data_IF_197351046058
#
_entry.id   IF_197351046058
#
_cell.length_a   1.000
_cell.length_b   1.000
_cell.length_c   1.000
_cell.angle_alpha   90.00
_cell.angle_beta   90.00
_cell.angle_gamma   90.00
#
_symmetry.space_group_name_H-M   'P 1'
#
loop_
_entity.id
_entity.type
_entity.pdbx_description
1 polymer ?
#
# COMPACT_ATOMS: atom_id res chain seq x y z
N UNK A 1 45.61 -35.52 0.65
CA UNK A 1 46.38 -36.55 0.96
C UNK A 1 46.53 -36.78 2.71
N UNK A 2 46.86 -38.45 3.00
CA UNK A 2 46.14 -39.17 2.99
C UNK A 2 45.62 -39.39 4.63
N UNK A 3 44.29 -40.17 4.98
CA UNK A 3 44.89 -41.62 5.10
C UNK A 3 43.13 -42.01 6.00
N UNK A 4 42.16 -43.08 6.02
CA UNK A 4 42.02 -44.33 5.82
C UNK A 4 42.60 -45.10 7.70
N UNK A 5 41.38 -45.72 7.78
CA UNK A 5 41.08 -46.61 8.40
C UNK A 5 40.47 -47.08 9.32
N UNK A 6 39.37 -47.81 9.09
CA UNK A 6 38.92 -49.72 8.55
C UNK A 6 38.96 -50.22 10.16
N UNK A 7 38.15 -50.80 10.41
CA UNK A 7 38.34 -52.31 10.95
C UNK A 7 37.20 -53.01 11.45
N UNK A 8 36.35 -53.99 10.31
CA UNK A 8 35.63 -54.95 10.81
C UNK A 8 36.42 -55.50 12.13
N UNK A 9 35.86 -56.64 12.85
CA UNK A 9 35.19 -58.03 13.17
C UNK A 9 34.27 -58.51 13.60
N UNK A 10 34.19 -59.97 12.73
CA UNK A 10 33.16 -60.47 13.06
C UNK A 10 33.11 -61.81 14.51
N UNK A 11 32.23 -62.37 15.06
CA UNK A 11 32.33 -63.55 15.90
C UNK A 11 30.67 -63.93 16.13
N UNK A 12 30.90 -65.00 16.04
CA UNK A 12 30.08 -65.67 16.25
C UNK A 12 30.15 -66.60 17.00
N UNK A 13 28.95 -67.32 17.90
CA UNK A 13 29.14 -68.46 18.62
C UNK A 13 27.42 -68.85 19.15
N UNK A 14 26.76 -69.72 19.18
CA UNK A 14 25.68 -70.66 19.24
C UNK A 14 25.94 -71.37 20.77
N UNK A 15 25.63 -71.74 21.50
CA UNK A 15 25.05 -72.54 22.25
C UNK A 15 23.26 -72.23 22.64
N UNK A 16 23.27 -73.92 22.44
CA UNK A 16 21.79 -74.17 22.68
C UNK A 16 21.69 -74.77 23.96
N UNK A 17 20.33 -74.46 24.96
CA UNK A 17 20.29 -74.65 26.50
C UNK A 17 18.84 -75.24 26.81
N UNK A 18 18.34 -76.24 26.52
CA UNK A 18 16.73 -75.99 26.81
C UNK A 18 16.54 -76.29 28.60
N UNK A 19 15.50 -75.40 29.15
CA UNK A 19 14.54 -75.70 30.46
C UNK A 19 13.29 -75.63 29.96
N UNK A 20 12.25 -76.07 30.53
CA UNK A 20 11.07 -76.67 30.96
C UNK A 20 10.34 -75.55 31.66
N UNK A 21 9.72 -74.83 31.85
CA UNK A 21 9.46 -73.80 33.06
C UNK A 21 7.98 -73.09 33.04
N UNK A 22 7.04 -73.89 33.24
CA UNK A 22 5.70 -73.71 33.77
C UNK A 22 5.43 -71.72 33.65
N UNK A 23 4.02 -72.52 32.89
CA UNK A 23 3.31 -71.06 32.88
C UNK A 23 2.24 -70.62 34.12
N UNK A 24 2.46 -69.05 33.99
CA UNK A 24 1.68 -69.00 35.01
C UNK A 24 0.96 -67.37 33.90
N UNK A 25 -0.19 -67.64 33.42
CA UNK A 25 -0.98 -66.36 32.74
C UNK A 25 -1.05 -65.29 33.86
N UNK A 26 -0.60 -64.49 34.05
CA UNK A 26 -1.35 -63.14 34.82
C UNK A 26 -1.92 -62.81 33.39
N UNK A 27 -2.89 -62.45 33.48
CA UNK A 27 -3.59 -61.55 31.82
C UNK A 27 -3.77 -60.52 33.07
N UNK A 28 -2.59 -59.22 32.23
CA UNK A 28 -2.93 -57.76 32.31
C UNK A 28 -3.85 -57.79 31.65
N UNK A 29 -4.87 -57.54 32.24
CA UNK A 29 -6.08 -56.83 31.04
C UNK A 29 -5.86 -54.99 31.00
N UNK A 30 -5.16 -55.17 29.94
CA UNK A 30 -4.45 -53.57 29.25
C UNK A 30 -6.27 -53.13 29.08
N UNK A 31 -6.11 -52.02 29.85
CA UNK A 31 -7.00 -51.15 29.74
C UNK A 31 -7.26 -50.70 28.38
N UNK A 32 -8.07 -50.57 27.45
CA UNK A 32 -7.98 -49.61 26.40
C UNK A 32 -7.27 -48.23 26.53
N UNK A 33 -6.49 -47.79 25.85
CA UNK A 33 -6.21 -46.59 25.79
C UNK A 33 -7.12 -46.16 25.27
N UNK A 34 -7.93 -44.13 25.61
CA UNK A 34 -8.51 -43.64 24.83
C UNK A 34 -8.16 -43.59 23.67
N UNK A 35 -8.60 -44.02 22.67
CA UNK A 35 -8.02 -43.40 21.06
C UNK A 35 -8.02 -42.23 20.85
N UNK A 36 -7.15 -41.92 21.08
CA UNK A 36 -6.82 -40.44 20.43
C UNK A 36 -7.15 -40.55 18.93
N UNK A 37 -8.29 -40.11 18.70
CA UNK A 37 -8.89 -39.95 17.33
C UNK A 37 -7.88 -38.91 16.97
N UNK A 38 -6.87 -39.24 15.59
CA UNK A 38 -6.50 -38.80 15.08
C UNK A 38 -6.94 -37.35 14.65
N UNK A 39 -6.32 -36.25 14.54
CA UNK A 39 -6.93 -35.09 14.64
C UNK A 39 -7.69 -34.69 13.10
N UNK A 40 -8.54 -35.13 12.35
CA UNK A 40 -9.19 -35.17 10.90
C UNK A 40 -8.05 -34.81 10.14
N UNK A 41 -7.73 -35.53 9.05
CA UNK A 41 -6.96 -34.62 7.94
C UNK A 41 -7.81 -33.57 7.61
N UNK A 42 -7.24 -32.59 7.60
CA UNK A 42 -7.81 -30.97 6.99
C UNK A 42 -7.57 -31.44 5.82
N UNK A 43 -7.81 -32.24 4.90
CA UNK A 43 -7.88 -31.70 3.10
C UNK A 43 -8.47 -30.80 2.60
N UNK A 44 -9.26 -29.68 3.34
CA UNK A 44 -9.35 -28.27 2.62
C UNK A 44 -8.31 -27.76 2.52
N UNK A 45 -8.45 -27.44 1.00
CA UNK A 45 -7.14 -26.43 0.44
C UNK A 45 -7.33 -24.62 1.37
N UNK A 46 -6.15 -24.86 1.64
CA UNK A 46 -5.77 -23.57 1.95
C UNK A 46 -6.93 -22.43 1.42
N UNK A 47 -6.72 -21.69 1.84
CA UNK A 47 -7.67 -20.36 1.25
C UNK A 47 -6.91 -19.82 0.32
N UNK A 48 -7.50 -20.03 -1.17
CA UNK A 48 -6.68 -18.86 -1.80
C UNK A 48 -5.81 -17.88 -0.92
N UNK A 49 -4.78 -17.85 -1.72
CA UNK A 49 -3.94 -15.98 -1.08
C UNK A 49 -4.93 -14.98 -1.56
N UNK A 50 -4.90 -14.09 -0.24
CA UNK A 50 -6.42 -12.73 -0.70
C UNK A 50 -5.57 -12.15 -2.06
N UNK A 51 -7.13 -11.35 -2.33
CA UNK A 51 -6.77 -10.70 -3.63
C UNK A 51 -5.84 -9.36 -2.82
N UNK A 52 -5.03 -9.03 -3.82
CA UNK A 52 -3.81 -8.21 -3.81
C UNK A 52 -5.03 -6.64 -3.28
N UNK A 53 -4.69 -6.20 -2.60
CA UNK A 53 -5.77 -4.94 -2.49
C UNK A 53 -4.59 -3.63 -2.40
N UNK A 54 -5.57 -2.70 -3.39
CA UNK A 54 -5.27 -1.44 -3.51
C UNK A 54 -5.42 -0.48 -3.40
N UNK A 55 -4.55 0.31 -2.85
CA UNK A 55 -4.74 1.98 -1.87
C UNK A 55 -4.59 2.93 -3.07
N UNK A 56 -5.20 3.45 -3.39
CA UNK A 56 -4.63 4.89 -4.45
C UNK A 56 -5.16 5.75 -3.92
N UNK A 57 -4.33 7.36 -3.81
CA UNK A 57 -4.21 8.65 -2.86
C UNK A 57 -4.12 9.64 -3.75
N UNK A 58 -4.39 10.45 -4.05
CA UNK A 58 -3.43 11.68 -4.45
C UNK A 58 -3.06 12.10 -3.39
N UNK A 59 -1.82 12.18 -3.95
CA UNK A 59 -0.93 13.48 -3.18
C UNK A 59 -0.96 14.59 -3.61
N UNK A 60 -1.17 15.61 -2.65
CA UNK A 60 -1.22 16.96 -2.80
C UNK A 60 0.20 17.85 -2.49
N UNK A 61 0.30 18.20 -3.44
CA UNK A 61 2.30 19.52 -2.87
C UNK A 61 2.00 20.47 -3.62
N UNK A 62 2.26 21.53 -2.46
CA UNK A 62 2.95 22.86 -2.87
C UNK A 62 3.83 23.11 -3.84
N UNK A 63 3.75 23.48 -5.14
CA UNK A 63 5.07 24.07 -5.57
C UNK A 63 6.01 24.91 -5.37
N UNK A 64 5.31 26.39 -3.80
CA UNK A 64 6.68 26.37 -3.14
C UNK A 64 8.16 26.24 -2.98
N UNK A 65 7.50 24.66 -2.73
CA UNK A 65 8.67 24.34 -2.08
C UNK A 65 9.62 23.65 -3.25
N UNK A 66 9.17 23.57 -4.89
CA UNK A 66 9.73 23.21 -5.77
C UNK A 66 10.84 24.50 -6.15
N UNK A 67 9.71 25.63 -5.80
CA UNK A 67 10.18 27.13 -6.29
C UNK A 67 11.79 26.69 -5.33
N UNK A 68 11.71 26.65 -4.00
CA UNK A 68 13.16 26.83 -3.35
C UNK A 68 14.29 26.04 -3.60
N UNK A 69 14.13 24.82 -4.63
CA UNK A 69 15.07 23.88 -4.91
C UNK A 69 15.40 24.69 -6.49
N UNK A 70 14.41 25.56 -6.94
CA UNK A 70 14.76 25.97 -8.53
C UNK A 70 15.49 27.56 -8.04
N UNK A 71 15.02 28.27 -7.14
CA UNK A 71 15.75 29.28 -6.56
C UNK A 71 17.38 29.05 -6.14
N UNK A 72 17.85 28.09 -5.70
CA UNK A 72 19.28 27.94 -5.14
C UNK A 72 20.07 26.99 -6.64
N UNK A 73 18.96 26.42 -7.79
CA UNK A 73 19.95 25.72 -8.59
C UNK A 73 20.17 26.22 -10.17
N UNK A 74 19.26 27.42 -10.16
CA UNK A 74 19.35 28.74 -11.13
C UNK A 74 20.08 29.87 -11.16
N UNK A 75 21.15 30.36 -11.49
CA UNK A 75 21.94 31.28 -11.42
C UNK A 75 20.48 32.73 -11.41
N UNK A 76 21.21 33.58 -10.89
CA UNK A 76 19.91 34.99 -10.95
C UNK A 76 20.81 35.70 -11.93
N UNK A 77 21.85 35.79 -12.07
CA UNK A 77 22.52 36.73 -13.61
C UNK A 77 23.04 35.70 -14.37
N UNK A 78 23.10 36.04 -16.03
CA UNK A 78 23.42 35.44 -17.45
C UNK A 78 24.02 36.47 -18.43
N UNK A 79 24.96 35.99 -18.91
CA UNK A 79 25.99 36.72 -19.60
C UNK A 79 27.14 37.73 -19.01
N UNK A 80 27.23 38.04 -19.74
CA UNK A 80 28.57 39.59 -19.08
C UNK A 80 28.69 39.72 -20.70
N UNK A 81 28.43 41.68 -20.04
CA UNK A 81 28.86 42.58 -20.82
C UNK A 81 30.39 42.33 -21.47
N UNK A 82 31.08 42.21 -21.08
CA UNK A 82 32.65 41.50 -21.17
C UNK A 82 32.75 40.53 -21.62
N UNK A 83 31.67 39.80 -22.26
CA UNK A 83 32.16 38.53 -23.25
C UNK A 83 31.51 38.55 -24.34
N UNK A 84 31.84 39.45 -25.30
CA UNK A 84 31.45 39.70 -26.87
C UNK A 84 31.22 38.70 -27.62
N UNK A 85 30.05 38.35 -28.06
CA UNK A 85 30.21 36.89 -28.61
C UNK A 85 29.98 37.46 -30.60
N UNK A 86 30.05 36.20 -31.50
CA UNK A 86 29.61 36.86 -33.14
C UNK A 86 28.13 36.44 -33.18
N UNK A 87 27.74 37.16 -33.78
CA UNK A 87 26.23 37.55 -34.11
C UNK A 87 25.66 36.50 -35.45
N UNK A 88 25.11 35.53 -35.44
CA UNK A 88 24.61 34.23 -36.51
C UNK A 88 25.96 33.72 -37.40
N UNK A 89 27.42 33.86 -36.90
CA UNK A 89 28.06 33.49 -37.80
C UNK A 89 28.79 34.81 -38.56
N UNK A 90 27.94 35.94 -38.43
CA UNK A 90 28.89 36.95 -39.12
C UNK A 90 30.24 38.10 -38.17
N UNK A 91 31.22 37.93 -38.77
CA UNK A 91 32.13 37.93 -37.81
C UNK A 91 32.91 39.42 -37.67
N UNK A 92 31.37 40.61 -38.26
CA UNK A 92 31.66 41.77 -38.54
C UNK A 92 30.65 41.94 -37.36
N UNK A 93 29.84 41.26 -36.89
CA UNK A 93 28.57 40.62 -36.18
C UNK A 93 29.06 40.89 -34.72
N UNK A 94 29.28 41.36 -33.99
CA UNK A 94 29.05 41.25 -32.53
C UNK A 94 27.96 41.34 -31.65
N UNK A 95 28.00 41.06 -30.54
CA UNK A 95 26.89 41.44 -29.35
C UNK A 95 27.53 40.94 -27.62
N UNK A 96 27.38 41.38 -27.07
CA UNK A 96 27.73 41.07 -25.35
C UNK A 96 25.82 41.92 -24.75
N UNK A 97 25.42 40.81 -23.99
CA UNK A 97 24.07 41.09 -22.96
C UNK A 97 24.77 40.59 -21.54
N UNK A 98 23.74 41.29 -21.17
CA UNK A 98 23.68 40.59 -19.29
C UNK A 98 22.41 40.70 -18.63
N UNK A 99 21.85 39.55 -18.02
CA UNK A 99 20.61 39.59 -17.83
C UNK A 99 20.44 39.16 -16.41
N UNK A 100 19.56 39.46 -15.38
CA UNK A 100 19.36 39.66 -14.19
C UNK A 100 18.02 39.04 -14.14
N UNK A 101 17.65 38.07 -13.58
CA UNK A 101 16.34 37.20 -13.18
C UNK A 101 16.20 37.92 -11.81
N UNK A 102 14.54 37.98 -11.79
CA UNK A 102 13.92 38.29 -10.45
C UNK A 102 13.65 36.84 -9.75
N UNK A 103 13.26 36.73 -8.58
CA UNK A 103 12.43 35.57 -7.83
C UNK A 103 11.17 34.64 -9.05
N UNK A 104 11.55 33.41 -9.23
CA UNK A 104 10.57 32.48 -9.86
C UNK A 104 9.08 32.54 -9.14
N UNK A 105 8.28 32.79 -9.94
CA UNK A 105 6.30 32.22 -9.49
C UNK A 105 6.49 30.27 -10.33
N UNK A 106 5.77 29.88 -9.31
CA UNK A 106 5.64 28.70 -10.10
C UNK A 106 3.83 28.40 -9.98
N UNK A 107 3.04 28.31 -11.07
CA UNK A 107 2.08 27.46 -10.85
C UNK A 107 1.66 26.07 -11.98
N UNK A 108 0.62 25.38 -11.62
CA UNK A 108 0.09 23.81 -11.77
C UNK A 108 -0.93 24.41 -12.82
N UNK A 109 -0.87 24.16 -13.99
CA UNK A 109 -2.08 24.27 -15.29
C UNK A 109 -2.39 23.10 -15.85
N UNK A 110 -3.43 22.05 -15.48
CA UNK A 110 -3.67 21.32 -16.03
C UNK A 110 -2.42 19.88 -15.82
N UNK A 111 -1.79 19.54 -16.76
CA UNK A 111 -0.28 18.25 -16.60
C UNK A 111 0.54 19.13 -16.92
N UNK A 112 1.35 20.32 -16.41
CA UNK A 112 1.82 20.94 -16.59
C UNK A 112 2.18 21.87 -15.51
N UNK A 113 3.84 21.75 -15.13
CA UNK A 113 3.94 22.88 -14.32
C UNK A 113 4.61 23.83 -14.96
N UNK A 114 4.13 25.60 -14.85
CA UNK A 114 4.90 26.49 -15.45
C UNK A 114 5.45 27.25 -14.49
N UNK A 115 6.66 27.89 -14.98
CA UNK A 115 7.74 28.51 -14.22
C UNK A 115 8.19 29.81 -15.01
N UNK A 116 7.61 30.72 -14.35
CA UNK A 116 7.25 32.03 -14.56
C UNK A 116 9.18 33.05 -14.29
N UNK A 117 9.79 33.61 -14.65
CA UNK A 117 10.56 34.83 -14.11
C UNK A 117 10.50 36.14 -14.81
N UNK A 118 11.05 37.29 -14.54
CA UNK A 118 11.21 38.82 -14.36
C UNK A 118 12.57 38.62 -14.73
N UNK A 119 13.31 39.22 -16.06
CA UNK A 119 14.97 39.46 -16.09
C UNK A 119 15.04 41.11 -16.70
N UNK A 120 15.48 41.62 -15.60
CA UNK A 120 16.25 42.68 -16.41
C UNK A 120 17.40 42.43 -17.37
N UNK A 121 17.77 43.14 -18.36
CA UNK A 121 19.17 42.86 -18.99
C UNK A 121 19.01 44.26 -19.67
N UNK A 122 20.57 44.12 -19.83
CA UNK A 122 21.33 45.26 -20.78
C UNK A 122 22.06 44.50 -22.29
N UNK A 123 22.16 44.82 -23.70
CA UNK A 123 22.50 44.42 -24.26
C UNK A 123 23.27 44.95 -25.42
N UNK A 124 24.10 45.21 -26.11
CA UNK A 124 25.01 46.20 -26.79
C UNK A 124 25.32 45.17 -28.23
N UNK A 125 25.09 45.61 -29.14
CA UNK A 125 25.80 45.26 -30.50
C UNK A 125 26.67 45.88 -31.18
N UNK A 126 27.66 44.97 -31.80
CA UNK A 126 28.76 45.97 -32.61
C UNK A 126 29.01 45.58 -34.14
N UNK A 127 29.03 46.75 -34.63
CA UNK A 127 29.02 46.41 -36.13
C UNK A 127 30.29 47.08 -36.83
N UNK A 128 31.19 45.95 -37.10
CA UNK A 128 32.87 46.43 -37.49
C UNK A 128 32.54 46.39 -39.18
N UNK A 129 32.14 47.95 -39.80
CA UNK A 129 32.36 47.84 -41.36
C UNK A 129 33.63 47.75 -42.01
N UNK A 130 33.92 47.41 -43.11
CA UNK A 130 35.35 47.30 -43.70
C UNK A 130 36.06 48.55 -43.24
N UNK A 131 35.97 49.74 -43.73
CA UNK A 131 36.40 50.66 -43.44
C UNK A 131 36.24 52.18 -42.34
N UNK A 132 35.45 51.76 -41.74
CA UNK A 132 34.90 53.06 -40.44
C UNK A 132 34.76 52.23 -39.58
N UNK A 133 35.29 53.22 -38.82
CA UNK A 133 35.16 52.77 -36.76
C UNK A 133 34.11 51.16 -36.26
N UNK A 134 34.14 50.77 -35.76
CA UNK A 134 33.55 50.41 -35.20
C UNK A 134 32.20 51.01 -34.47
N UNK A 135 30.91 50.47 -35.25
CA UNK A 135 29.98 51.13 -34.60
C UNK A 135 29.42 50.19 -33.16
N UNK A 136 28.55 50.72 -32.21
CA UNK A 136 28.24 50.51 -31.13
C UNK A 136 26.93 50.88 -31.11
N UNK A 137 25.59 49.74 -30.32
CA UNK A 137 24.43 50.28 -29.99
C UNK A 137 23.89 49.48 -29.03
N UNK A 138 23.37 49.91 -28.14
CA UNK A 138 22.56 48.83 -27.00
C UNK A 138 21.59 49.47 -26.02
N UNK A 139 20.81 49.11 -25.69
CA UNK A 139 19.80 48.98 -24.17
C UNK A 139 19.98 48.73 -23.39
N UNK A 140 19.79 49.60 -22.14
CA UNK A 140 19.35 49.14 -20.62
C UNK A 140 20.65 49.29 -20.21
N UNK A 141 21.85 49.94 -20.91
CA UNK A 141 22.87 51.20 -19.94
C UNK A 141 22.82 52.06 -18.97
N UNK A 142 21.06 52.86 -19.14
CA UNK A 142 20.57 53.87 -18.02
C UNK A 142 20.29 52.78 -16.74
N UNK A 143 20.50 53.72 -15.80
CA UNK A 143 19.47 53.20 -14.16
C UNK A 143 18.26 52.16 -14.49
N UNK A 144 17.70 52.68 -15.50
CA UNK A 144 16.13 51.73 -15.54
C UNK A 144 16.49 50.50 -16.85
N UNK A 145 17.21 49.09 -16.37
CA UNK A 145 17.07 48.41 -17.47
C UNK A 145 15.61 47.46 -18.14
N UNK A 146 15.54 47.35 -19.40
CA UNK A 146 14.39 46.61 -19.83
C UNK A 146 14.27 45.43 -19.61
N UNK A 147 13.03 45.06 -19.62
CA UNK A 147 12.72 44.20 -18.47
C UNK A 147 11.45 42.72 -19.80
N UNK A 148 12.00 41.95 -19.60
CA UNK A 148 11.22 40.57 -20.26
C UNK A 148 10.59 39.52 -19.25
N UNK A 149 9.38 38.97 -19.71
CA UNK A 149 9.15 37.56 -18.85
C UNK A 149 9.34 36.48 -19.37
N UNK A 150 9.73 35.71 -19.40
CA UNK A 150 9.96 34.11 -19.50
C UNK A 150 9.12 33.65 -18.99
N UNK A 151 8.49 31.93 -19.91
CA UNK A 151 7.49 31.65 -19.23
C UNK A 151 7.64 30.34 -19.80
N UNK A 152 8.29 29.13 -19.19
CA UNK A 152 8.55 27.81 -18.99
C UNK A 152 7.52 26.71 -18.46
N UNK A 153 7.25 26.00 -19.42
CA UNK A 153 6.25 25.03 -18.91
C UNK A 153 6.86 23.55 -18.76
N UNK A 154 6.43 22.74 -18.26
CA UNK A 154 7.46 21.38 -18.28
C UNK A 154 5.78 20.15 -17.79
N UNK A 155 5.58 18.89 -18.47
CA UNK A 155 5.28 17.94 -17.85
C UNK A 155 6.41 17.34 -16.84
N UNK A 156 5.71 16.72 -15.44
CA UNK A 156 6.58 15.93 -14.59
C UNK A 156 6.06 14.30 -14.68
N UNK A 157 7.15 13.96 -14.64
CA UNK A 157 6.83 12.54 -14.51
C UNK A 157 7.80 11.66 -13.43
N UNK A 158 8.12 10.68 -13.55
CA UNK A 158 9.09 9.82 -12.69
C UNK A 158 9.75 8.65 -13.98
N UNK A 159 11.29 7.95 -13.91
CA UNK A 159 11.52 7.04 -14.21
C UNK A 159 11.19 5.52 -13.52
N UNK A 160 11.40 4.37 -14.06
CA UNK A 160 11.31 3.36 -13.11
C UNK A 160 11.82 3.51 -12.01
N UNK A 161 13.04 3.95 -11.84
CA UNK A 161 14.19 4.05 -11.23
C UNK A 161 14.31 5.09 -9.77
N UNK A 162 12.95 5.45 -10.07
CA UNK A 162 12.89 6.94 -9.12
C UNK A 162 13.53 8.27 -9.73
N UNK A 163 13.89 8.76 -10.53
CA UNK A 163 14.17 9.91 -11.23
C UNK A 163 13.43 10.68 -11.81
N UNK A 164 13.45 11.84 -11.34
CA UNK A 164 12.51 13.07 -12.04
C UNK A 164 13.00 13.23 -13.58
N UNK A 165 11.75 13.13 -14.54
CA UNK A 165 11.51 13.83 -15.74
C UNK A 165 11.00 14.67 -16.31
N UNK A 166 11.66 15.84 -17.02
CA UNK A 166 10.80 16.94 -17.32
C UNK A 166 10.96 16.72 -19.07
N UNK A 167 10.13 18.17 -19.51
CA UNK A 167 10.38 17.99 -21.20
C UNK A 167 9.70 19.46 -21.16
N UNK A 168 10.95 20.41 -20.93
CA UNK A 168 10.96 21.70 -20.86
C UNK A 168 10.51 22.53 -22.45
N UNK A 169 9.10 23.16 -22.11
CA UNK A 169 9.02 23.95 -23.60
C UNK A 169 9.10 25.31 -23.09
N UNK A 170 9.65 26.43 -23.74
CA UNK A 170 9.20 27.83 -23.59
C UNK A 170 7.75 28.60 -24.36
N UNK A 171 6.94 28.22 -23.02
CA UNK A 171 5.48 29.30 -23.35
C UNK A 171 5.69 30.54 -23.69
N UNK A 172 6.10 31.28 -23.15
CA UNK A 172 6.31 32.55 -23.33
C UNK A 172 7.88 33.49 -23.26
N UNK A 173 7.84 34.18 -23.86
CA UNK A 173 9.04 35.42 -23.98
C UNK A 173 8.48 37.00 -24.11
N UNK A 174 8.20 37.92 -23.76
CA UNK A 174 8.00 39.03 -24.10
C UNK A 174 8.38 40.13 -23.37
N UNK A 175 8.27 41.25 -23.53
CA UNK A 175 8.24 42.56 -22.65
C UNK A 175 7.65 42.71 -21.51
N UNK A 176 7.98 43.08 -20.30
CA UNK A 176 7.40 42.78 -18.63
C UNK A 176 5.73 43.91 -19.15
N UNK A 177 5.86 44.87 -19.99
CA UNK A 177 4.96 45.70 -20.03
C UNK A 177 5.08 46.48 -21.25
N UNK A 178 4.03 47.19 -21.67
CA UNK A 178 4.18 47.80 -23.08
C UNK A 178 4.80 48.94 -23.19
N UNK A 179 5.01 49.48 -21.60
CA UNK A 179 5.62 51.02 -21.42
C UNK A 179 7.00 50.98 -22.41
N UNK A 180 7.58 52.37 -22.60
CA UNK A 180 8.85 52.37 -22.85
C UNK A 180 10.11 52.03 -22.56
N UNK A 181 10.02 51.67 -20.94
CA UNK A 181 10.74 51.28 -20.35
C UNK A 181 10.66 50.01 -20.25
N UNK A 182 10.31 49.33 -20.73
CA UNK A 182 10.63 47.47 -21.15
C UNK A 182 10.63 47.65 -22.29
N UNK A 183 11.16 48.52 -23.49
CA UNK A 183 11.80 48.09 -24.63
C UNK A 183 13.20 48.40 -24.99
N UNK A 184 13.51 47.89 -26.03
CA UNK A 184 14.84 48.21 -25.84
C UNK A 184 15.41 49.26 -27.83
N UNK A 185 15.21 50.45 -27.20
CA UNK A 185 15.52 51.12 -28.03
C UNK A 185 16.84 51.73 -27.98
N UNK A 186 17.36 51.66 -29.95
CA UNK A 186 18.80 51.95 -29.85
C UNK A 186 19.04 53.24 -30.43
N UNK A 187 20.24 54.24 -30.34
CA UNK A 187 20.74 54.63 -30.83
C UNK A 187 20.24 55.89 -30.68
N UNK A 188 20.56 57.45 -31.12
CA UNK A 188 19.84 58.63 -31.35
C UNK A 188 18.35 58.90 -32.06
N UNK A 189 18.42 57.57 -32.87
CA UNK A 189 17.10 57.89 -33.45
C UNK A 189 15.76 57.12 -32.91
N UNK A 190 16.42 56.89 -31.53
CA UNK A 190 15.70 55.80 -31.02
C UNK A 190 14.57 55.04 -31.36
N UNK A 191 15.46 53.89 -32.29
CA UNK A 191 14.78 52.67 -32.95
C UNK A 191 14.48 51.69 -32.20
N UNK A 192 13.15 51.11 -32.35
CA UNK A 192 12.93 49.91 -30.95
C UNK A 192 13.24 48.77 -31.73
N UNK A 193 14.28 48.13 -31.16
CA UNK A 193 14.82 46.35 -31.23
C UNK A 193 14.14 45.13 -30.18
N UNK A 194 13.35 45.54 -29.97
CA UNK A 194 12.97 44.65 -28.66
C UNK A 194 12.87 43.35 -29.49
N UNK A 195 11.98 43.36 -30.54
CA UNK A 195 11.47 42.22 -30.89
C UNK A 195 12.79 41.54 -31.65
N UNK A 196 14.28 42.05 -32.17
CA UNK A 196 15.38 41.05 -32.19
C UNK A 196 16.01 40.84 -31.57
N UNK A 197 15.80 41.31 -29.92
CA UNK A 197 15.99 40.90 -28.71
C UNK A 197 15.52 39.59 -27.91
N UNK A 198 14.26 40.22 -27.83
CA UNK A 198 13.04 38.76 -27.76
C UNK A 198 13.40 37.70 -28.59
N UNK A 199 13.56 37.76 -29.64
CA UNK A 199 13.71 36.41 -30.82
C UNK A 199 15.15 35.62 -30.21
N UNK A 200 16.37 36.91 -30.36
CA UNK A 200 17.60 36.27 -29.70
C UNK A 200 17.72 35.25 -28.12
N UNK A 201 16.89 36.11 -27.48
CA UNK A 201 16.60 36.13 -26.08
C UNK A 201 16.16 34.30 -26.24
N UNK A 202 14.59 34.44 -27.14
CA UNK A 202 14.36 33.21 -27.34
C UNK A 202 14.96 31.59 -27.84
N UNK A 203 15.56 32.63 -29.15
CA UNK A 203 16.90 30.90 -29.72
C UNK A 203 17.92 31.16 -28.73
N UNK A 204 18.40 31.63 -27.58
CA UNK A 204 19.09 30.96 -26.76
C UNK A 204 18.81 30.22 -25.67
N UNK A 205 17.52 30.28 -25.35
CA UNK A 205 16.67 29.82 -24.05
C UNK A 205 16.68 28.17 -24.74
N UNK A 206 15.83 28.25 -25.86
CA UNK A 206 15.68 27.00 -27.00
C UNK A 206 16.80 26.11 -27.00
N UNK A 207 17.67 26.66 -27.19
CA UNK A 207 18.98 25.71 -27.14
C UNK A 207 19.56 25.14 -25.67
N UNK A 208 19.29 25.74 -24.60
CA UNK A 208 19.35 25.18 -23.31
C UNK A 208 18.06 24.31 -22.93
N UNK A 209 17.13 24.12 -23.00
CA UNK A 209 15.92 23.47 -22.59
C UNK A 209 16.49 21.71 -22.32
N UNK A 210 17.33 21.31 -23.25
CA UNK A 210 18.01 19.76 -23.14
C UNK A 210 18.71 19.76 -22.32
N UNK A 211 19.53 20.83 -21.71
CA UNK A 211 20.50 21.05 -20.27
C UNK A 211 19.45 21.22 -19.04
N UNK A 212 18.32 21.59 -18.97
CA UNK A 212 17.89 21.69 -17.95
C UNK A 212 16.71 20.49 -17.95
N UNK A 213 16.58 19.97 -18.68
CA UNK A 213 15.82 18.50 -18.74
C UNK A 213 16.90 17.31 -18.33
N UNK A 214 18.20 17.52 -18.63
CA UNK A 214 18.90 16.54 -18.08
C UNK A 214 19.35 17.21 -16.65
N UNK A 215 19.30 18.09 -16.17
CA UNK A 215 20.13 18.24 -15.15
C UNK A 215 18.81 17.97 -13.95
N UNK A 216 17.38 18.33 -14.59
CA UNK A 216 16.21 17.11 -13.49
C UNK A 216 16.30 16.18 -13.43
N UNK A 217 16.75 15.45 -14.59
CA UNK A 217 17.33 13.78 -14.80
C UNK A 217 18.12 13.11 -13.12
N UNK A 218 18.63 14.27 -12.99
CA UNK A 218 19.85 13.65 -11.91
C UNK A 218 18.92 13.72 -10.60
N UNK A 219 17.66 13.75 -10.52
CA UNK A 219 16.87 14.57 -9.27
C UNK A 219 17.02 13.36 -8.96
N UNK A 220 17.11 12.36 -7.68
CA UNK A 220 16.56 10.79 -7.79
C UNK A 220 15.82 11.48 -6.62
N UNK A 221 14.32 10.48 -6.48
CA UNK A 221 13.87 9.97 -5.36
C UNK A 221 14.13 9.00 -4.54
N UNK A 222 15.06 7.59 -4.95
CA UNK A 222 15.03 6.94 -4.50
C UNK A 222 15.15 6.53 -2.86
N UNK A 223 16.10 7.45 -2.47
CA UNK A 223 16.04 7.49 -0.93
C UNK A 223 15.06 7.77 -0.17
N UNK A 224 14.01 9.13 -0.71
CA UNK A 224 12.78 8.87 0.12
C UNK A 224 11.78 7.60 -0.40
N UNK A 225 12.01 7.07 -1.44
CA UNK A 225 11.28 5.98 -1.87
C UNK A 225 11.46 5.20 -0.81
N UNK A 226 12.74 4.69 -0.85
CA UNK A 226 13.41 3.37 0.31
C UNK A 226 12.69 4.06 1.87
N UNK A 227 13.20 4.93 2.34
CA UNK A 227 11.96 5.61 3.42
C UNK A 227 10.50 5.27 3.73
N UNK A 228 9.94 6.03 2.27
CA UNK A 228 8.52 5.04 3.12
C UNK A 228 8.03 3.67 2.73
N UNK A 229 9.03 2.91 2.15
CA UNK A 229 9.01 1.42 1.86
C UNK A 229 9.20 1.04 3.42
N UNK A 230 10.29 1.16 3.52
CA UNK A 230 10.80 0.85 5.06
C UNK A 230 9.81 1.03 5.72
N UNK A 231 9.12 2.34 6.04
CA UNK A 231 7.54 2.78 6.69
C UNK A 231 6.12 1.84 6.73
N UNK A 232 5.99 1.62 5.90
CA UNK A 232 4.93 0.92 5.09
C UNK A 232 5.03 -0.91 5.44
N UNK A 233 6.02 -1.49 5.51
CA UNK A 233 6.79 -2.50 5.89
C UNK A 233 6.75 -2.81 7.39
N UNK A 234 6.71 -1.95 8.15
CA UNK A 234 6.50 -1.81 9.36
C UNK A 234 5.22 -2.28 10.28
N UNK A 235 5.24 -3.13 11.60
CA UNK A 235 4.25 -3.48 11.90
C UNK A 235 3.63 -2.57 12.48
N UNK A 236 2.32 -2.26 12.02
CA UNK A 236 1.38 -1.44 12.56
C UNK A 236 0.71 -1.86 13.61
N UNK A 237 1.14 -1.52 14.82
CA UNK A 237 -0.05 -1.64 16.12
C UNK A 237 -1.34 -1.28 16.61
N UNK A 238 -1.99 -2.08 16.36
CA UNK A 238 -3.62 -2.02 16.58
C UNK A 238 -4.12 -2.10 17.98
N UNK A 239 -3.77 -2.79 18.88
CA UNK A 239 -3.97 -3.24 20.32
C UNK A 239 -2.29 -3.58 20.72
N UNK A 240 -2.68 -3.97 21.92
CA UNK A 240 -1.17 -4.77 22.68
C UNK A 240 -0.69 -6.10 22.25
N UNK A 241 -1.83 -7.00 21.79
CA UNK A 241 -1.05 -7.95 20.93
C UNK A 241 -2.11 -8.21 19.52
N UNK A 242 -2.07 -6.82 19.13
CA UNK A 242 -2.75 -7.35 17.21
C UNK A 242 -2.13 -6.42 16.19
N UNK A 243 -1.46 -6.74 15.38
CA UNK A 243 -0.13 -6.02 14.14
C UNK A 243 -1.15 -6.37 12.98
N UNK A 244 -1.19 -4.62 12.61
CA UNK A 244 -1.69 -4.92 11.25
C UNK A 244 -0.36 -4.75 10.31
N UNK A 245 -0.17 -5.76 9.24
CA UNK A 245 1.19 -6.02 8.62
C UNK A 245 0.87 -5.76 6.61
N UNK A 246 1.15 -4.68 6.50
CA UNK A 246 0.39 -4.20 4.88
C UNK A 246 1.28 -5.03 3.66
N UNK A 247 2.17 -5.31 3.64
CA UNK A 247 3.30 -6.75 3.11
C UNK A 247 2.86 -5.62 1.53
N UNK A 248 3.94 -4.72 1.44
CA UNK A 248 3.51 -4.29 -0.31
C UNK A 248 4.11 -4.90 -1.01
N UNK A 249 3.43 -4.67 -2.14
CA UNK A 249 3.92 -5.62 -3.33
C UNK A 249 4.40 -4.71 -4.56
N UNK A 250 3.92 -3.36 -4.45
CA UNK A 250 3.99 -2.69 -6.46
C UNK A 250 3.42 -1.24 -6.09
N UNK A 251 4.27 -0.41 -6.39
CA UNK A 251 4.25 1.34 -6.60
C UNK A 251 3.60 1.94 -7.43
N UNK A 252 2.37 2.69 -7.77
CA UNK A 252 2.45 2.64 -9.15
C UNK A 252 2.14 4.56 -8.95
N UNK A 253 2.61 5.41 -10.08
CA UNK A 253 2.07 6.89 -9.97
C UNK A 253 1.50 7.55 -11.26
N UNK A 254 0.55 7.64 -10.97
CA UNK A 254 -0.13 8.42 -11.94
C UNK A 254 0.09 9.93 -13.14
N UNK A 255 -0.28 9.93 -14.04
CA UNK A 255 -0.25 11.74 -14.50
C UNK A 255 -0.30 12.84 -13.63
N UNK A 256 0.86 13.84 -13.26
CA UNK A 256 0.58 14.56 -12.28
C UNK A 256 -0.32 15.71 -13.14
N UNK A 257 -1.08 16.33 -12.01
CA UNK A 257 -1.99 17.21 -12.65
C UNK A 257 -1.56 18.39 -11.60
N UNK A 258 -2.36 19.31 -11.61
CA UNK A 258 -2.65 20.23 -10.67
C UNK A 258 -3.20 21.89 -11.21
N UNK A 259 -3.50 22.30 -10.51
CA UNK A 259 -4.03 23.79 -10.55
C UNK A 259 -3.75 24.90 -9.78
N UNK A 260 -3.15 26.34 -9.75
CA UNK A 260 -2.82 27.27 -9.37
C UNK A 260 -1.02 26.96 -8.14
N UNK A 261 -1.28 27.18 -7.16
CA UNK A 261 -0.20 26.46 -6.62
C UNK A 261 -0.26 25.15 -5.90
N UNK A 262 -0.81 24.00 -6.02
CA UNK A 262 -1.03 22.96 -5.98
C UNK A 262 -0.36 22.04 -7.11
N UNK A 263 0.17 20.91 -7.05
CA UNK A 263 0.41 19.55 -8.02
C UNK A 263 0.01 18.49 -7.13
N UNK A 264 -1.29 17.82 -7.84
CA UNK A 264 -1.88 16.61 -7.61
C UNK A 264 -1.04 15.46 -8.06
N UNK A 265 -0.35 14.23 -7.69
CA UNK A 265 0.16 13.25 -7.73
C UNK A 265 -0.84 11.83 -7.40
N UNK A 266 -1.34 11.39 -8.47
CA UNK A 266 -1.68 10.36 -7.74
C UNK A 266 -1.06 9.21 -7.85
N UNK A 267 -0.96 8.28 -6.37
CA UNK A 267 -0.23 7.13 -6.07
C UNK A 267 -1.11 6.06 -5.64
N UNK A 268 -0.49 4.39 -6.02
CA UNK A 268 -1.64 4.03 -5.61
C UNK A 268 -0.17 2.91 -5.32
N UNK A 269 -0.81 1.90 -4.03
CA UNK A 269 0.26 1.08 -3.52
C UNK A 269 -0.80 -0.28 -3.58
N UNK A 270 -0.07 -1.14 -3.94
CA UNK A 270 -0.67 -2.57 -4.17
C UNK A 270 -0.31 -3.20 -2.76
N UNK A 271 -0.56 -4.30 -2.34
CA UNK A 271 -0.48 -4.44 -1.06
C UNK A 271 -1.32 -6.42 -0.44
N UNK A 272 -0.57 -6.90 -0.12
CA UNK A 272 -1.41 -8.11 0.97
C UNK A 272 -1.81 -7.98 2.61
N UNK A 273 -2.55 -6.54 2.76
CA UNK A 273 -2.53 -6.83 4.77
C UNK A 273 -2.82 -8.49 5.41
N UNK A 274 -2.41 -8.01 6.52
CA UNK A 274 -2.45 -9.21 7.49
C UNK A 274 -2.53 -8.69 8.30
N UNK A 275 -3.40 -9.62 9.71
CA UNK A 275 -3.76 -9.12 10.46
C UNK A 275 -2.89 -10.24 11.86
N UNK A 276 -1.99 -10.04 12.54
CA UNK A 276 -1.32 -11.02 13.28
C UNK A 276 -1.43 -10.90 14.11
N UNK A 277 -1.84 -11.75 15.43
CA UNK A 277 -2.00 -11.33 16.69
C UNK A 277 -0.56 -12.57 17.44
N UNK A 278 -0.38 -11.83 18.69
CA UNK A 278 0.93 -12.35 19.35
C UNK A 278 1.97 -11.31 19.74
N UNK A 279 3.06 -11.70 19.56
CA UNK A 279 4.54 -11.04 19.85
C UNK A 279 4.61 -9.92 18.29
N UNK A 280 5.25 -9.24 18.96
CA UNK A 280 5.56 -8.39 17.51
C UNK A 280 6.14 -9.21 16.19
N UNK A 281 5.67 -9.22 14.77
CA UNK A 281 6.21 -10.11 14.08
C UNK A 281 7.59 -9.64 13.49
N UNK A 282 8.31 -10.70 13.22
CA UNK A 282 9.24 -10.46 12.44
C UNK A 282 9.13 -9.93 10.97
N UNK A 283 10.12 -8.74 10.30
CA UNK A 283 9.97 -8.12 9.34
C UNK A 283 11.19 -8.16 8.30
N UNK A 284 11.50 -9.07 7.44
CA UNK A 284 12.72 -9.04 6.32
C UNK A 284 11.65 -8.04 5.47
N UNK A 285 12.30 -7.25 5.09
CA UNK A 285 11.90 -7.29 3.47
C UNK A 285 12.49 -6.31 2.49
N UNK A 286 12.85 -6.57 1.13
CA UNK A 286 13.75 -5.91 0.34
C UNK A 286 13.24 -4.57 0.18
N UNK A 287 14.62 -4.02 -0.88
CA UNK A 287 14.12 -2.88 -1.47
C UNK A 287 12.84 -2.67 -2.26
N UNK A 288 12.35 -0.89 -2.55
CA UNK A 288 11.41 -1.24 -3.41
C UNK A 288 11.58 -1.22 -4.33
N UNK A 289 10.34 -2.12 -4.88
CA UNK A 289 9.97 -2.72 -6.15
C UNK A 289 10.28 -1.10 -7.56
N UNK A 290 10.39 -1.17 -8.74
CA UNK A 290 10.37 -0.59 -9.89
C UNK A 290 9.25 0.38 -9.92
N UNK A 291 9.34 1.75 -10.02
CA UNK A 291 7.76 2.45 -10.46
C UNK A 291 7.05 1.75 -11.39
N UNK A 292 5.86 1.04 -11.20
CA UNK A 292 4.82 0.59 -12.22
C UNK A 292 4.24 1.93 -13.21
N UNK A 293 4.07 1.46 -14.18
CA UNK A 293 3.37 2.49 -15.18
C UNK A 293 2.02 2.36 -15.39
N UNK A 294 1.58 1.54 -14.78
CA UNK A 294 -0.27 1.30 -15.08
C UNK A 294 -1.20 2.39 -14.38
N UNK A 295 -2.16 2.22 -14.70
CA UNK A 295 -3.18 3.02 -14.41
C UNK A 295 -3.34 3.41 -13.17
N UNK A 296 -3.36 4.08 -12.36
CA UNK A 296 -3.89 4.42 -11.04
C UNK A 296 -5.54 4.95 -11.47
N UNK A 297 -6.14 4.01 -10.02
CA UNK A 297 -7.19 4.07 -9.90
C UNK A 297 -7.85 4.88 -9.03
N UNK A 298 -9.02 5.29 -7.97
CA UNK A 298 -9.50 6.40 -7.03
C UNK A 298 -9.91 5.13 -6.24
N UNK A 299 -9.22 5.87 -4.86
CA UNK A 299 -10.06 5.40 -3.50
C UNK A 299 -8.97 4.01 -3.36
N UNK A 300 -9.69 3.29 -2.54
CA UNK A 300 -8.95 1.86 -1.92
C UNK A 300 -10.02 0.91 -1.94
N UNK A 301 -9.51 -0.23 -2.14
CA UNK A 301 -10.42 -1.86 -2.16
C UNK A 301 -9.39 -2.49 -1.06
N UNK A 302 -9.31 -2.57 0.50
CA UNK A 302 -8.10 -3.48 0.97
C UNK A 302 -9.50 -4.74 1.28
N UNK A 303 -8.74 -5.79 0.62
CA UNK A 303 -9.28 -7.21 1.12
C UNK A 303 -8.31 -7.54 2.09
N UNK A 304 -8.58 -8.20 3.46
CA UNK A 304 -8.05 -8.98 4.48
C UNK A 304 -8.60 -10.02 5.30
N UNK A 305 -7.46 -10.97 5.38
CA UNK A 305 -7.72 -12.38 6.42
C UNK A 305 -7.61 -11.75 8.09
N UNK A 306 -8.95 -11.70 8.79
CA UNK A 306 -8.86 -12.39 10.15
C UNK A 306 -9.04 -13.84 11.01
N UNK A 307 -8.29 -13.94 11.24
CA UNK A 307 -8.27 -15.29 12.50
C UNK A 307 -9.06 -15.26 13.48
N UNK A 308 -10.24 -16.15 13.51
CA UNK A 308 -10.70 -16.42 14.72
C UNK A 308 -10.74 -17.66 15.29
N UNK A 309 -9.84 -17.20 16.81
CA UNK A 309 -8.91 -19.37 16.75
C UNK A 309 -10.09 -19.75 17.63
N UNK A 310 -10.05 -21.24 17.39
CA UNK A 310 -11.13 -22.06 17.71
C UNK A 310 -11.69 -21.96 19.42
N UNK A 311 -10.88 -21.19 20.20
CA UNK A 311 -10.97 -21.15 21.40
C UNK A 311 -12.08 -19.58 21.54
N UNK A 312 -12.33 -18.93 20.94
CA UNK A 312 -12.70 -17.69 20.82
C UNK A 312 -14.06 -18.15 20.40
N UNK A 313 -14.15 -18.95 18.96
CA UNK A 313 -15.28 -19.70 17.96
C UNK A 313 -15.89 -20.27 19.67
N UNK A 314 -15.61 -21.29 20.61
CA UNK A 314 -15.91 -21.81 21.35
C UNK A 314 -16.53 -21.44 22.29
N UNK A 315 -16.00 -19.90 22.61
CA UNK A 315 -16.69 -19.17 23.82
C UNK A 315 -18.24 -18.35 23.18
N UNK A 316 -18.14 -18.00 21.82
CA UNK A 316 -18.99 -17.27 21.43
C UNK A 316 -20.27 -18.22 20.85
N UNK A 317 -19.76 -19.90 20.64
CA UNK A 317 -21.30 -20.75 20.95
C UNK A 317 -21.61 -21.38 21.77
N UNK A 318 -20.75 -21.00 22.86
CA UNK A 318 -21.80 -21.37 24.45
C UNK A 318 -21.83 -20.68 25.19
N UNK A 319 -21.68 -19.23 24.69
CA UNK A 319 -22.58 -18.24 25.47
C UNK A 319 -24.09 -18.10 24.76
N UNK A 320 -23.95 -19.01 23.49
CA UNK A 320 -25.24 -18.99 22.35
C UNK A 320 -25.89 -19.96 22.76
N UNK A 321 -25.41 -20.92 23.27
CA UNK A 321 -25.98 -22.54 23.64
C UNK A 321 -26.16 -23.33 24.76
N UNK A 322 -25.53 -22.44 25.86
CA UNK A 322 -25.00 -23.47 27.18
C UNK A 322 -25.94 -22.36 27.99
N UNK A 323 -26.35 -23.53 28.89
CA UNK A 323 -27.66 -23.83 29.90
C UNK A 323 -29.04 -23.79 28.90
N UNK A 324 -28.77 -24.13 27.66
CA UNK A 324 -30.29 -24.44 26.84
C UNK A 324 -30.63 -25.74 27.23
N UNK A 325 -32.14 -25.37 27.41
CA UNK A 325 -32.85 -26.89 28.13
C UNK A 325 -33.76 -27.19 26.50
N UNK A 326 -33.57 -28.65 26.69
CA UNK A 326 -34.11 -29.16 24.97
C UNK A 326 -34.78 -30.40 25.71
N UNK A 327 -36.70 -30.05 25.49
CA UNK A 327 -37.64 -30.69 26.10
C UNK A 327 -38.45 -31.58 25.11
N UNK A 328 -38.54 -32.99 25.11
CA UNK A 328 -38.92 -34.14 23.89
C UNK A 328 -39.56 -35.23 24.72
N UNK A 329 -40.46 -35.70 24.72
CA UNK A 329 -41.62 -36.83 24.90
C UNK A 329 -41.39 -36.95 26.73
N UNK A 330 -41.31 -35.93 27.26
CA UNK A 330 -41.25 -35.47 28.96
C UNK A 330 -39.66 -36.00 29.36
N UNK A 331 -39.15 -36.13 28.68
CA UNK A 331 -37.35 -35.77 29.22
C UNK A 331 -36.36 -34.58 28.43
N UNK A 332 -35.69 -34.12 29.15
CA UNK A 332 -34.90 -32.65 29.43
C UNK A 332 -33.68 -32.87 29.17
N UNK A 333 -33.29 -32.16 28.56
CA UNK A 333 -31.67 -32.12 28.97
C UNK A 333 -31.17 -30.66 28.40
N UNK A 334 -29.99 -30.37 29.38
CA UNK A 334 -29.80 -28.65 29.35
C UNK A 334 -27.91 -29.28 28.79
N UNK A 335 -28.02 -28.22 27.69
CA UNK A 335 -26.33 -27.86 27.16
C UNK A 335 -25.33 -27.45 28.50
N UNK A 336 -24.59 -27.87 28.90
CA UNK A 336 -23.33 -27.96 29.59
C UNK A 336 -22.84 -26.56 29.25
N UNK A 337 -21.60 -27.01 28.04
CA UNK A 337 -20.84 -26.93 27.10
C UNK A 337 -20.84 -26.87 25.80
N UNK A 338 -19.53 -26.61 25.14
CA UNK A 338 -20.02 -26.40 23.78
C UNK A 338 -18.26 -26.22 23.44
N UNK A 339 -18.00 -27.01 22.45
CA UNK A 339 -16.93 -26.93 21.90
C UNK A 339 -16.93 -26.93 20.42
N UNK A 340 -16.22 -26.17 19.62
CA UNK A 340 -15.66 -25.86 18.52
C UNK A 340 -14.37 -26.29 17.77
N UNK A 341 -14.47 -27.52 17.06
CA UNK A 341 -13.46 -28.25 16.56
C UNK A 341 -13.42 -28.28 14.43
N UNK A 342 -12.40 -28.04 14.20
CA UNK A 342 -11.92 -28.14 12.83
C UNK A 342 -12.21 -29.57 11.99
N UNK A 343 -13.15 -29.56 11.24
CA UNK A 343 -13.56 -30.66 10.15
C UNK A 343 -12.60 -30.66 8.65
N UNK A 344 -12.58 -32.10 7.80
CA UNK A 344 -12.48 -32.00 6.85
C UNK A 344 -13.15 -31.20 5.87
N UNK A 345 -12.60 -30.89 4.61
CA UNK A 345 -13.82 -30.57 3.62
C UNK A 345 -14.35 -29.34 3.70
N UNK A 346 -13.85 -28.33 5.13
CA UNK A 346 -14.16 -26.70 5.19
C UNK A 346 -15.18 -27.02 5.96
N UNK A 347 -15.66 -28.00 6.82
CA UNK A 347 -16.53 -28.20 7.67
C UNK A 347 -16.36 -28.11 9.60
N UNK A 348 -16.85 -27.80 10.03
CA UNK A 348 -16.47 -27.26 11.44
C UNK A 348 -17.41 -28.46 12.38
N UNK A 349 -17.00 -28.87 13.57
CA UNK A 349 -17.76 -30.00 14.56
C UNK A 349 -18.01 -28.91 15.67
N UNK A 350 -18.98 -29.18 15.96
CA UNK A 350 -19.62 -28.89 17.34
C UNK A 350 -20.08 -29.89 18.08
N UNK A 351 -19.04 -29.87 19.25
CA UNK A 351 -18.81 -31.52 20.01
C UNK A 351 -20.13 -30.20 21.45
N UNK A 352 -21.24 -31.16 21.73
CA UNK A 352 -22.02 -30.34 22.95
C UNK A 352 -21.81 -31.38 24.03
N UNK A 353 -21.67 -31.40 25.18
CA UNK A 353 -21.55 -31.94 26.00
C UNK A 353 -23.75 -31.64 27.14
N UNK A 354 -24.01 -32.46 27.75
CA UNK A 354 -25.73 -32.28 28.08
C UNK A 354 -25.87 -32.84 28.97
N UNK A 355 -26.68 -32.38 29.80
CA UNK A 355 -27.33 -33.63 31.06
C UNK A 355 -28.46 -33.44 31.34
N UNK A 356 -29.31 -34.07 32.38
CA UNK A 356 -30.74 -34.39 32.72
C UNK A 356 -31.36 -35.60 32.38
N UNK A 357 -32.31 -36.00 32.04
CA UNK A 357 -32.52 -37.12 31.57
C UNK A 357 -31.73 -38.04 30.73
N UNK A 358 -30.85 -37.49 30.20
CA UNK A 358 -29.57 -38.33 29.82
C UNK A 358 -28.44 -37.11 30.04
N UNK A 359 -27.28 -38.09 30.67
CA UNK A 359 -25.81 -37.21 30.25
C UNK A 359 -24.43 -37.86 29.10
N UNK A 360 -24.09 -37.18 28.31
CA UNK A 360 -23.58 -37.53 27.51
C UNK A 360 -22.73 -36.46 26.49
N UNK A 361 -22.26 -36.79 25.21
CA UNK A 361 -21.92 -35.89 24.18
C UNK A 361 -22.52 -36.32 22.91
N UNK A 362 -22.65 -34.80 22.30
CA UNK A 362 -23.49 -34.78 21.21
C UNK A 362 -22.19 -34.29 19.81
N UNK A 363 -22.31 -35.40 19.13
CA UNK A 363 -21.30 -34.28 18.09
C UNK A 363 -22.23 -34.10 16.75
N UNK A 364 -21.93 -32.86 16.11
CA UNK A 364 -22.78 -32.18 14.77
C UNK A 364 -21.80 -31.50 14.10
N UNK A 365 -21.96 -31.90 12.31
CA UNK A 365 -20.98 -31.37 11.70
C UNK A 365 -21.25 -30.55 10.71
N UNK A 366 -21.08 -29.72 9.81
CA UNK A 366 -21.94 -28.82 9.12
C UNK A 366 -20.50 -27.30 8.87
N UNK A 367 -20.91 -26.72 8.24
CA UNK A 367 -20.23 -26.04 7.05
C UNK A 367 -20.80 -24.83 7.34
N UNK A 368 -19.52 -23.81 8.07
CA UNK A 368 -20.28 -22.54 8.01
C UNK A 368 -20.20 -21.71 6.90
N UNK A 369 -21.30 -20.64 7.20
CA UNK A 369 -21.27 -19.58 6.15
C UNK A 369 -22.02 -18.33 6.32
N UNK A 370 -21.68 -17.15 6.08
CA UNK A 370 -21.91 -16.01 6.62
C UNK A 370 -23.01 -15.93 5.83
N UNK A 371 -24.26 -15.36 6.10
CA UNK A 371 -25.88 -14.96 5.97
C UNK A 371 -25.43 -13.35 5.99
N UNK A 372 -25.79 -12.26 4.67
CA UNK A 372 -25.16 -11.28 4.29
C UNK A 372 -26.33 -10.14 4.73
N UNK A 373 -27.54 -11.19 4.95
CA UNK A 373 -28.48 -10.51 5.49
C UNK A 373 -29.57 -10.13 6.51
N UNK A 374 -28.60 -11.32 7.56
CA UNK A 374 -28.37 -11.25 8.91
C UNK A 374 -27.57 -10.73 9.42
N UNK A 375 -26.31 -10.85 8.74
CA UNK A 375 -25.01 -10.29 9.31
C UNK A 375 -24.56 -11.00 10.40
N UNK A 376 -24.69 -12.71 10.14
CA UNK A 376 -23.97 -13.84 10.84
C UNK A 376 -23.50 -15.06 10.55
N UNK A 377 -22.91 -15.44 10.88
CA UNK A 377 -22.10 -16.65 10.48
C UNK A 377 -23.45 -17.69 11.21
N UNK A 378 -23.85 -18.94 10.46
CA UNK A 378 -24.38 -19.65 10.79
C UNK A 378 -24.11 -21.29 10.44
N UNK A 379 -24.68 -22.03 10.34
CA UNK A 379 -24.03 -23.28 10.08
C UNK A 379 -25.55 -24.49 9.55
N UNK A 380 -26.19 -23.76 8.45
CA UNK A 380 -27.32 -24.54 7.96
C UNK A 380 -27.51 -26.17 7.53
N UNK A 381 -26.11 -26.49 7.03
CA UNK A 381 -26.14 -28.35 7.31
C UNK A 381 -26.13 -29.02 8.17
N UNK A 382 -25.68 -28.22 9.34
CA UNK A 382 -25.49 -28.87 10.35
C UNK A 382 -26.36 -29.90 10.84
N UNK A 383 -25.34 -31.28 11.15
CA UNK A 383 -26.20 -32.31 11.39
C UNK A 383 -25.17 -33.29 12.25
N UNK A 384 -25.87 -34.31 12.72
CA UNK A 384 -25.52 -35.32 13.59
C UNK A 384 -23.79 -36.29 12.57
N UNK A 385 -23.21 -36.17 13.49
CA UNK A 385 -21.42 -36.67 12.94
C UNK A 385 -22.16 -38.36 12.98
N UNK A 386 -22.05 -38.86 12.02
CA UNK A 386 -22.57 -40.25 11.65
C UNK A 386 -21.15 -41.66 12.45
N UNK A 387 -20.20 -40.70 12.22
CA UNK A 387 -18.64 -41.47 13.03
C UNK A 387 -18.35 -41.86 14.31
N UNK A 388 -19.44 -40.96 14.80
CA UNK A 388 -19.71 -41.03 16.74
C UNK A 388 -19.80 -42.33 17.11
N UNK A 389 -18.98 -43.30 18.04
CA UNK A 389 -18.86 -44.08 18.44
C UNK A 389 -20.67 -45.01 19.05
N UNK A 390 -20.59 -46.02 18.60
CA UNK A 390 -21.74 -46.64 18.94
C UNK A 390 -21.79 -47.26 20.09
N UNK A 391 -21.28 -46.63 20.86
CA UNK A 391 -21.36 -46.73 22.51
C UNK A 391 -22.84 -46.22 22.98
N UNK A 392 -23.01 -44.75 22.48
CA UNK A 392 -23.93 -43.85 23.03
C UNK A 392 -25.59 -44.32 22.29
N UNK A 393 -25.78 -44.75 21.86
CA UNK A 393 -26.76 -45.23 20.89
C UNK A 393 -27.91 -45.96 21.48
N UNK A 394 -27.96 -46.85 22.43
CA UNK A 394 -29.51 -47.69 22.35
C UNK A 394 -30.81 -46.76 23.72
N UNK A 395 -30.30 -45.45 24.12
CA UNK A 395 -31.13 -44.67 25.47
C UNK A 395 -31.19 -43.80 24.68
N UNK A 396 -30.51 -42.82 23.49
CA UNK A 396 -30.66 -41.43 23.37
C UNK A 396 -30.79 -41.66 21.80
N UNK A 397 -31.60 -42.72 21.38
CA UNK A 397 -32.33 -42.01 19.92
C UNK A 397 -33.18 -40.98 19.71
N UNK A 398 -33.89 -40.36 20.56
CA UNK A 398 -34.38 -39.41 20.87
C UNK A 398 -34.06 -37.69 20.84
N UNK A 399 -32.70 -38.01 21.35
CA UNK A 399 -31.69 -37.18 20.88
C UNK A 399 -31.19 -36.59 19.42
N UNK A 400 -30.88 -38.05 18.67
CA UNK A 400 -31.18 -37.61 17.24
C UNK A 400 -32.48 -36.90 16.18
N UNK A 401 -33.30 -36.50 17.21
CA UNK A 401 -34.47 -35.68 15.83
C UNK A 401 -34.30 -35.09 15.43
N UNK A 402 -35.02 -34.85 14.59
CA UNK A 402 -35.19 -33.59 13.23
C UNK A 402 -35.34 -32.65 13.91
N UNK A 403 -36.24 -32.55 15.15
CA UNK A 403 -36.78 -31.03 15.83
C UNK A 403 -35.72 -30.28 16.86
N UNK A 404 -34.81 -31.28 17.38
CA UNK A 404 -33.58 -31.10 18.32
C UNK A 404 -32.56 -30.34 17.14
N UNK A 405 -32.15 -30.93 15.85
CA UNK A 405 -30.89 -30.23 14.92
C UNK A 405 -31.55 -29.23 14.22
N UNK A 406 -33.28 -29.32 14.08
CA UNK A 406 -33.84 -27.73 13.45
C UNK A 406 -33.21 -26.62 14.84
N UNK A 407 -33.72 -26.72 15.98
CA UNK A 407 -33.37 -26.37 16.90
C UNK A 407 -31.91 -25.66 17.52
N UNK A 408 -31.00 -26.51 17.05
CA UNK A 408 -29.49 -26.09 17.02
C UNK A 408 -29.25 -25.33 15.88
N UNK A 409 -29.62 -25.57 14.78
CA UNK A 409 -29.78 -24.61 13.60
C UNK A 409 -30.31 -23.56 13.50
N UNK A 410 -31.03 -23.45 13.91
CA UNK A 410 -31.69 -21.80 14.22
C UNK A 410 -30.62 -21.18 15.27
N UNK A 411 -29.90 -22.14 16.69
CA UNK A 411 -29.64 -21.16 17.13
C UNK A 411 -27.93 -21.02 17.33
N UNK A 412 -27.75 -21.71 16.59
CA UNK A 412 -25.96 -21.97 16.11
C UNK A 412 -25.69 -20.76 15.04
N UNK A 413 -25.89 -20.04 15.86
CA UNK A 413 -25.28 -18.46 14.61
C UNK A 413 -24.76 -17.73 16.06
N UNK A 414 -23.74 -16.98 14.59
CA UNK A 414 -22.83 -15.93 15.66
C UNK A 414 -23.15 -14.49 15.00
N UNK A 415 -23.37 -13.38 15.90
CA UNK A 415 -23.35 -11.99 15.26
C UNK A 415 -22.05 -11.63 14.77
N UNK A 416 -21.82 -11.78 13.65
CA UNK A 416 -20.96 -10.52 13.17
C UNK A 416 -20.48 -9.45 13.25
N UNK A 417 -21.76 -8.85 12.92
CA UNK A 417 -21.88 -6.90 12.81
C UNK A 417 -21.22 -6.15 14.13
N UNK A 418 -20.78 -6.86 15.13
CA UNK A 418 -20.23 -5.78 16.52
C UNK A 418 -18.54 -6.39 15.92
N UNK A 419 -18.25 -7.71 15.71
CA UNK A 419 -16.60 -7.59 14.79
C UNK A 419 -16.48 -6.80 13.47
N UNK A 420 -17.50 -6.51 12.82
CA UNK A 420 -17.29 -5.83 11.72
C UNK A 420 -16.80 -4.52 11.88
N UNK A 421 -17.56 -3.78 12.67
CA UNK A 421 -17.96 -2.51 13.64
C UNK A 421 -16.88 -1.88 14.16
N UNK A 422 -16.20 -2.96 14.59
CA UNK A 422 -15.06 -2.70 15.37
C UNK A 422 -13.62 -2.94 14.99
N UNK A 423 -13.30 -4.00 13.66
CA UNK A 423 -12.72 -3.62 12.48
C UNK A 423 -13.11 -2.54 11.77
N UNK A 424 -14.25 -2.18 11.23
CA UNK A 424 -14.23 -0.59 10.90
C UNK A 424 -13.86 0.56 11.26
N UNK A 425 -13.50 0.47 12.60
CA UNK A 425 -13.19 1.29 13.75
C UNK A 425 -12.02 1.15 14.10
N UNK A 426 -11.57 0.45 13.78
CA UNK A 426 -9.75 -0.18 13.98
C UNK A 426 -9.11 0.44 12.47
N UNK A 427 -9.51 0.01 11.21
CA UNK A 427 -9.48 0.09 10.31
C UNK A 427 -9.20 1.91 9.74
N UNK A 428 -10.51 2.67 10.30
CA UNK A 428 -10.56 4.07 10.33
C UNK A 428 -9.48 4.76 11.18
N UNK A 429 -9.03 4.43 12.58
CA UNK A 429 -8.23 4.81 13.34
C UNK A 429 -6.72 4.80 12.70
N UNK A 430 -6.67 3.46 12.17
CA UNK A 430 -5.48 2.96 11.57
C UNK A 430 -4.93 4.28 10.37
N UNK A 431 -6.03 4.30 9.65
CA UNK A 431 -6.21 5.32 8.24
C UNK A 431 -5.87 6.66 8.53
N UNK A 432 -6.66 6.77 9.81
CA UNK A 432 -6.50 8.37 9.87
C UNK A 432 -5.55 8.72 11.05
N UNK A 433 -4.70 8.77 10.38
CA UNK A 433 -3.34 9.01 11.30
C UNK A 433 -2.27 10.51 10.42
N UNK A 434 -1.19 10.83 11.29
CA UNK A 434 -0.02 11.35 11.09
C UNK A 434 1.00 10.25 11.19
N UNK A 435 1.74 9.96 9.70
CA UNK A 435 2.59 9.14 9.00
C UNK A 435 4.11 9.86 9.42
N UNK A 436 4.20 11.40 10.28
CA UNK A 436 5.26 11.62 10.58
C UNK A 436 4.89 13.55 10.54
N UNK A 437 5.86 13.98 10.74
CA UNK A 437 5.64 15.68 11.10
C UNK A 437 4.85 16.43 10.04
N UNK A 438 5.05 15.96 9.25
CA UNK A 438 4.55 16.73 7.43
C UNK A 438 3.37 16.02 6.91
N UNK A 439 3.51 14.95 7.45
CA UNK A 439 2.38 14.25 6.27
C UNK A 439 1.30 13.57 7.68
N UNK A 440 0.14 13.77 6.72
CA UNK A 440 -1.36 13.24 7.66
C UNK A 440 -1.81 12.50 6.99
N UNK A 441 -2.07 11.41 6.78
CA UNK A 441 -3.58 10.16 6.06
C UNK A 441 -4.92 10.52 6.85
N UNK A 442 -5.42 10.85 6.22
CA UNK A 442 -7.17 11.10 6.23
C UNK A 442 -7.80 9.92 5.05
N UNK A 443 -8.67 9.20 5.67
CA UNK A 443 -9.56 8.17 5.12
C UNK A 443 -11.04 8.17 5.28
N UNK A 444 -11.86 7.52 4.99
CA UNK A 444 -13.55 7.53 4.80
C UNK A 444 -13.74 6.02 4.74
N UNK A 445 -14.13 5.16 4.80
CA UNK A 445 -14.72 3.83 5.18
C UNK A 445 -15.83 3.95 4.27
N UNK A 446 -15.95 3.70 3.37
CA UNK A 446 -17.32 3.48 3.21
C UNK A 446 -18.56 2.25 3.11
N UNK A 447 -17.51 1.23 3.02
CA UNK A 447 -18.38 -0.12 3.20
C UNK A 447 -17.19 -0.99 3.98
N UNK A 448 -17.35 -2.25 4.71
CA UNK A 448 -16.86 -3.15 4.97
C UNK A 448 -17.94 -4.30 4.92
N UNK A 449 -17.13 -5.27 3.97
CA UNK A 449 -18.14 -6.53 4.09
C UNK A 449 -16.99 -8.04 3.83
N UNK A 450 -17.94 -8.87 4.55
CA UNK A 450 -17.69 -10.47 4.51
C UNK A 450 -17.50 -11.09 3.26
N UNK A 451 -16.63 -11.06 2.75
CA UNK A 451 -16.30 -11.85 1.11
C UNK A 451 -16.24 -13.58 1.23
N UNK A 452 -15.58 -14.26 2.09
CA UNK A 452 -15.03 -15.12 2.52
C UNK A 452 -15.23 -15.95 3.61
N UNK A 453 -15.38 -17.08 4.29
CA UNK A 453 -15.60 -17.98 5.28
C UNK A 453 -14.96 -19.11 5.26
N UNK A 454 -13.51 -19.33 5.79
CA UNK A 454 -12.46 -20.64 5.76
C UNK A 454 -12.66 -21.27 6.96
N UNK A 455 -12.69 -22.68 6.96
CA UNK A 455 -12.30 -23.50 8.07
C UNK A 455 -10.69 -24.21 7.58
N UNK A 456 -10.06 -23.31 8.62
CA UNK A 456 -8.66 -24.02 8.25
C UNK A 456 -7.88 -24.72 9.85
N UNK A 457 -6.69 -25.30 9.56
CA UNK A 457 -6.45 -26.45 11.49
C UNK A 457 -6.69 -25.13 12.29
N UNK A 458 -5.67 -23.64 12.39
CA UNK A 458 -5.88 -23.23 13.19
C UNK A 458 -7.23 -22.35 13.87
N UNK A 459 -7.98 -21.82 12.85
CA UNK A 459 -8.75 -21.33 13.21
C UNK A 459 -10.12 -21.38 12.05
N UNK A 460 -10.79 -20.40 11.84
CA UNK A 460 -12.23 -19.98 11.18
C UNK A 460 -11.26 -18.55 10.56
N UNK A 461 -10.77 -18.46 9.10
CA UNK A 461 -10.49 -17.30 8.29
C UNK A 461 -11.60 -16.49 7.86
N UNK A 462 -12.03 -15.44 8.45
CA UNK A 462 -13.17 -14.67 7.90
C UNK A 462 -12.12 -13.13 7.02
N UNK A 463 -12.36 -13.69 5.39
CA UNK A 463 -12.32 -12.73 4.37
C UNK A 463 -13.19 -11.42 4.55
N UNK A 464 -12.55 -10.20 4.81
CA UNK A 464 -13.27 -9.28 4.93
C UNK A 464 -12.43 -8.13 3.30
N UNK A 465 -13.46 -7.43 3.06
CA UNK A 465 -13.35 -6.17 1.91
C UNK A 465 -13.58 -5.12 2.34
N UNK A 466 -12.93 -4.07 2.50
CA UNK A 466 -13.12 -2.43 2.58
C UNK A 466 -13.17 -1.84 1.52
N UNK A 467 -14.23 -1.27 1.31
CA UNK A 467 -14.32 -0.18 0.29
C UNK A 467 -13.80 1.67 0.83
N UNK A 468 -13.09 2.35 0.01
CA UNK A 468 -13.51 3.61 0.70
C UNK A 468 -12.34 4.41 -0.17
N UNK A 469 -12.38 5.77 0.63
CA UNK A 469 -11.40 6.98 -0.56
C UNK A 469 -10.19 7.43 0.57
N UNK A 470 -9.24 7.36 0.35
CA UNK A 470 -8.07 8.43 0.99
C UNK A 470 -7.11 9.45 0.88
N UNK A 471 -7.08 10.05 0.97
CA UNK A 471 -5.74 11.39 0.67
C UNK A 471 -5.12 11.35 1.61
N UNK A 472 -3.50 11.90 1.13
CA UNK A 472 -2.72 12.38 1.84
C UNK A 472 -2.35 13.86 1.82
N UNK A 473 -1.99 14.56 3.04
CA UNK A 473 -2.06 16.11 2.78
C UNK A 473 -0.36 16.15 3.23
N UNK A 474 0.48 16.59 2.48
CA UNK A 474 1.70 17.30 2.97
C UNK A 474 1.94 18.89 3.40
N UNK A 475 1.95 18.46 4.57
CA UNK A 475 2.73 20.02 5.34
C UNK A 475 3.73 20.29 5.34
N UNK A 476 4.24 21.22 4.21
CA UNK A 476 5.48 21.85 4.55
C UNK A 476 6.08 22.85 5.22
N UNK A 477 7.57 22.31 6.11
CA UNK A 477 7.77 23.60 6.79
C UNK A 477 8.59 24.67 6.29
#
# INVERSE_FOLDING_TARGET
>A
MPSESGVRVQGLATVRGTAIGVLLLVGCAREPSPNRTEPPDLGAPAPSEAALSRFSVPLEYDVTAVLRVVEQAVPRTFGSMDSVRVLNGDERKHYAFEATRGPFTAFALGREMHLRATMAYQARGYYKPRFAPTLSAGCGNDKERPRIVVELATPLSLTEDWHLVSHARLVAIKPASDEGRDRCDVGILHRDVTDRVVDAARSALESKLGDIDRKVRTVSLSAHVAQWWDMLNRPIRLTDSVWLMLHPERLRMGSVSGQAHVLTVPVSLDARPRIVTGALPDTAFGPPPPLAKDSVGDGFNITMDGLVDYGTATRAVTSALAHRTFTRANRTVTVQDVTVLPASRGRLVLELSFVGDAKGRLRLIGTPRYDRLRGEVKVPDLDFDLDTDNKIVSGYAWLRSDDLRATIREKAHVPVQPALSKGRALLMSGLNRKLGDAVTLGADVDSVAVKGLYVTRDGLVVRAEALGRARVSVKQR
#
